data_IF_508774790419
#
_entry.id   IF_508774790419
#
_cell.length_a   1.000
_cell.length_b   1.000
_cell.length_c   1.000
_cell.angle_alpha   90.00
_cell.angle_beta   90.00
_cell.angle_gamma   90.00
#
_symmetry.space_group_name_H-M   'P 1'
#
loop_
_entity.id
_entity.type
_entity.pdbx_description
1 polymer ?
#
# COMPACT_ATOMS: atom_id res chain seq x y z
N UNK A 1 8.86 2.88 -87.10
CA UNK A 1 7.24 3.62 -86.63
C UNK A 1 7.56 3.34 -85.16
N UNK A 2 6.98 4.77 -84.18
CA UNK A 2 7.04 4.76 -82.71
C UNK A 2 6.40 3.68 -81.86
N UNK A 3 6.62 3.26 -80.65
CA UNK A 3 6.60 3.11 -79.17
C UNK A 3 4.89 3.35 -79.27
N UNK A 4 4.53 2.26 -78.26
CA UNK A 4 3.87 2.54 -76.71
C UNK A 4 3.80 1.41 -76.21
N UNK A 5 3.94 0.88 -75.10
CA UNK A 5 3.70 0.08 -74.37
C UNK A 5 2.61 0.34 -73.88
N UNK A 6 1.62 -0.42 -73.05
CA UNK A 6 0.43 0.31 -72.17
C UNK A 6 0.83 -0.68 -70.74
N UNK A 7 1.57 -0.07 -69.87
CA UNK A 7 1.19 -0.59 -68.58
C UNK A 7 -0.29 -0.43 -68.30
N UNK A 8 -0.59 -1.66 -67.48
CA UNK A 8 -2.13 -1.73 -67.24
C UNK A 8 -1.66 -1.54 -65.59
N UNK A 9 -2.18 -0.62 -65.00
CA UNK A 9 -2.47 0.09 -63.81
C UNK A 9 -3.61 -0.31 -63.12
N UNK A 10 -3.70 -1.10 -61.61
CA UNK A 10 -4.57 -0.77 -60.39
C UNK A 10 -5.94 -0.70 -60.19
N UNK A 11 -6.49 -1.60 -59.65
CA UNK A 11 -7.58 -1.75 -59.11
C UNK A 11 -7.74 -2.86 -57.54
N UNK A 12 -7.06 -2.60 -56.96
CA UNK A 12 -6.86 -3.14 -55.52
C UNK A 12 -7.86 -2.35 -54.89
N UNK A 13 -9.14 -2.23 -54.98
CA UNK A 13 -9.56 -1.87 -53.80
C UNK A 13 -9.44 -2.46 -52.37
N UNK A 14 -8.69 -1.21 -51.69
CA UNK A 14 -8.74 -1.31 -50.56
C UNK A 14 -9.73 -0.81 -49.71
N UNK A 15 -10.36 -1.60 -48.70
CA UNK A 15 -11.71 -1.61 -48.27
C UNK A 15 -11.01 -1.02 -46.97
N UNK A 16 -11.05 0.50 -46.83
CA UNK A 16 -10.87 1.13 -46.15
C UNK A 16 -11.89 0.99 -44.47
N UNK A 17 -11.16 -0.14 -43.51
CA UNK A 17 -12.03 -0.69 -42.49
C UNK A 17 -12.22 1.47 -41.62
N UNK A 18 -13.09 1.74 -42.34
CA UNK A 18 -13.56 2.72 -40.94
C UNK A 18 -13.50 1.92 -39.78
N UNK A 19 -12.72 2.12 -38.79
CA UNK A 19 -12.59 1.58 -37.34
C UNK A 19 -13.72 2.71 -36.76
N UNK A 20 -14.32 1.75 -36.55
CA UNK A 20 -15.61 2.77 -35.68
C UNK A 20 -15.05 2.84 -34.11
N UNK A 21 -14.51 3.56 -33.59
CA UNK A 21 -13.75 4.26 -32.70
C UNK A 21 -15.25 4.47 -31.72
N UNK A 22 -15.64 3.27 -31.02
CA UNK A 22 -15.81 3.53 -30.04
C UNK A 22 -15.65 4.42 -28.50
N UNK A 23 -16.08 5.23 -28.33
CA UNK A 23 -15.36 6.34 -26.91
C UNK A 23 -15.44 5.66 -26.05
N UNK A 24 -16.84 4.76 -25.42
CA UNK A 24 -16.56 4.05 -24.18
C UNK A 24 -16.04 2.25 -24.45
N UNK A 25 -15.57 2.04 -25.75
CA UNK A 25 -14.81 0.95 -25.81
C UNK A 25 -13.37 0.96 -25.44
N UNK A 26 -12.75 2.78 -25.95
CA UNK A 26 -11.64 3.34 -25.71
C UNK A 26 -10.97 3.35 -24.41
N UNK A 27 -12.19 4.04 -23.52
CA UNK A 27 -12.32 4.48 -22.26
C UNK A 27 -11.74 2.98 -21.78
N UNK A 28 -12.94 2.45 -21.86
CA UNK A 28 -12.59 1.11 -20.82
C UNK A 28 -11.37 0.24 -20.93
N UNK A 29 -10.79 0.06 -22.08
CA UNK A 29 -9.49 -0.40 -22.61
C UNK A 29 -8.40 0.39 -21.77
N UNK A 30 -8.43 1.85 -21.84
CA UNK A 30 -7.42 3.03 -20.86
C UNK A 30 -7.93 2.48 -19.55
N UNK A 31 -9.16 2.69 -19.12
CA UNK A 31 -9.27 1.65 -17.67
C UNK A 31 -8.58 1.06 -17.10
N UNK A 32 -8.70 -0.52 -17.64
CA UNK A 32 -7.85 -2.00 -17.54
C UNK A 32 -6.39 -1.52 -17.67
N UNK A 33 -5.67 -0.84 -18.66
CA UNK A 33 -4.01 -0.84 -18.69
C UNK A 33 -3.78 0.60 -17.63
N UNK A 34 -4.51 1.22 -16.93
CA UNK A 34 -4.47 2.11 -15.89
C UNK A 34 -4.45 0.99 -14.41
N UNK A 35 -5.27 0.47 -14.26
CA UNK A 35 -5.65 -0.29 -13.12
C UNK A 35 -3.83 -1.80 -13.47
N UNK A 36 -3.76 -2.07 -14.47
CA UNK A 36 -2.59 -2.94 -14.36
C UNK A 36 -1.87 -2.31 -13.56
N UNK A 37 -1.08 -0.87 -14.30
CA UNK A 37 -0.26 0.14 -14.07
C UNK A 37 -0.44 0.45 -12.13
N UNK A 38 -1.16 0.34 -11.76
CA UNK A 38 -1.69 0.68 -10.71
C UNK A 38 -1.16 -0.69 -9.60
N UNK A 39 -1.63 -1.53 -10.23
CA UNK A 39 -1.30 -2.98 -9.55
C UNK A 39 0.06 -3.12 -9.21
N UNK A 40 0.51 -3.18 -10.85
CA UNK A 40 1.88 -3.14 -10.47
C UNK A 40 3.03 -2.37 -9.89
N UNK A 41 2.23 -1.08 -9.67
CA UNK A 41 3.07 0.19 -8.45
C UNK A 41 2.87 0.04 -7.11
N UNK A 42 1.52 -0.70 -6.79
CA UNK A 42 1.50 -1.26 -5.49
C UNK A 42 2.08 -2.63 -5.38
N UNK A 43 2.75 -3.91 -6.31
CA UNK A 43 3.84 -4.49 -5.82
C UNK A 43 4.80 -4.32 -5.72
N UNK A 44 4.97 -3.08 -6.27
CA UNK A 44 6.40 -2.57 -6.13
C UNK A 44 6.59 -1.69 -4.32
N UNK A 45 5.77 -1.85 -3.68
CA UNK A 45 5.33 -0.92 -2.84
C UNK A 45 5.65 0.73 -3.32
N UNK A 46 5.59 0.95 -4.72
CA UNK A 46 5.35 2.33 -4.70
C UNK A 46 4.15 3.00 -5.18
N UNK A 47 3.33 3.25 -3.70
CA UNK A 47 2.16 3.69 -3.38
C UNK A 47 1.39 5.18 -4.10
N UNK A 48 2.86 6.17 -4.12
CA UNK A 48 2.22 7.24 -4.79
C UNK A 48 1.65 7.18 -5.93
N UNK A 49 2.88 6.14 -6.84
CA UNK A 49 1.95 6.05 -8.41
C UNK A 49 1.04 5.30 -8.34
N UNK A 50 0.36 4.13 -7.41
CA UNK A 50 -0.33 3.25 -7.00
C UNK A 50 -1.47 4.56 -7.25
N UNK A 51 -1.50 5.19 -6.53
CA UNK A 51 -2.56 7.02 -6.09
C UNK A 51 -3.17 7.39 -7.30
N UNK A 52 -1.88 7.38 -8.09
CA UNK A 52 -1.85 8.35 -9.16
C UNK A 52 -3.09 7.91 -10.31
N UNK A 53 -2.29 6.42 -10.53
CA UNK A 53 -2.89 5.96 -11.84
C UNK A 53 -4.58 5.46 -11.47
N UNK A 54 -4.83 5.42 -9.67
CA UNK A 54 -5.92 5.17 -9.61
C UNK A 54 -6.90 5.97 -9.73
N UNK A 55 -6.83 7.59 -9.28
CA UNK A 55 -6.98 8.47 -9.92
C UNK A 55 -7.29 8.89 -10.90
N UNK A 56 -6.35 8.33 -11.85
CA UNK A 56 -6.93 8.69 -13.87
C UNK A 56 -8.36 7.18 -13.40
N UNK A 57 -8.21 6.20 -13.05
CA UNK A 57 -9.37 5.25 -13.66
C UNK A 57 -10.24 5.62 -13.20
N UNK A 58 -10.74 6.49 -11.66
CA UNK A 58 -11.68 6.79 -11.38
C UNK A 58 -11.95 7.83 -12.48
N UNK A 59 -11.37 9.18 -12.52
CA UNK A 59 -11.64 9.89 -13.89
C UNK A 59 -12.14 9.21 -14.96
N UNK A 60 -11.63 8.55 -15.47
CA UNK A 60 -12.20 8.11 -16.92
C UNK A 60 -13.81 7.64 -16.69
N UNK A 61 -13.53 6.47 -15.15
CA UNK A 61 -14.89 5.67 -15.46
C UNK A 61 -15.74 6.94 -15.02
N UNK A 62 -15.55 7.99 -14.44
CA UNK A 62 -16.87 9.02 -13.88
C UNK A 62 -17.35 9.43 -15.41
N UNK A 63 -16.14 9.93 -15.91
CA UNK A 63 -16.59 10.56 -17.74
C UNK A 63 -17.13 9.68 -18.35
N UNK A 64 -17.36 8.09 -18.10
CA UNK A 64 -17.82 7.36 -19.11
C UNK A 64 -18.84 6.21 -18.40
N UNK A 65 -19.31 6.76 -16.99
CA UNK A 65 -20.57 6.53 -16.43
C UNK A 65 -20.15 4.61 -16.06
N UNK A 66 -18.96 4.07 -15.68
CA UNK A 66 -18.47 3.13 -15.33
C UNK A 66 -17.94 2.98 -13.86
N UNK A 67 -19.48 3.23 -12.97
CA UNK A 67 -19.48 3.13 -11.66
C UNK A 67 -18.58 2.28 -10.78
N UNK A 68 -18.71 0.60 -11.49
CA UNK A 68 -18.58 -0.49 -10.82
C UNK A 68 -16.56 -0.27 -10.44
N UNK A 69 -16.32 0.41 -11.83
CA UNK A 69 -14.54 0.46 -11.79
C UNK A 69 -14.37 2.01 -10.43
N UNK A 70 -15.19 2.91 -10.27
CA UNK A 70 -15.42 3.49 -9.04
C UNK A 70 -15.09 2.95 -7.98
N UNK A 71 -15.86 2.35 -7.36
CA UNK A 71 -16.45 1.77 -6.39
C UNK A 71 -14.70 0.61 -5.88
N UNK A 72 -14.04 -0.02 -6.58
CA UNK A 72 -13.14 -0.59 -7.08
C UNK A 72 -11.79 0.15 -6.93
N UNK A 73 -11.54 1.11 -7.50
CA UNK A 73 -10.60 1.99 -7.41
C UNK A 73 -10.58 2.48 -5.62
N UNK A 74 -11.89 3.03 -5.26
CA UNK A 74 -11.91 3.24 -4.04
C UNK A 74 -11.51 2.84 -3.08
N UNK A 75 -11.98 1.59 -2.99
CA UNK A 75 -11.40 0.36 -1.95
C UNK A 75 -9.78 0.09 -2.12
N UNK A 76 -9.56 0.22 -3.51
CA UNK A 76 -7.95 0.07 -3.14
C UNK A 76 -7.51 0.70 -2.99
N UNK A 77 -7.83 2.42 -3.11
CA UNK A 77 -7.33 3.39 -2.19
C UNK A 77 -7.05 3.12 -0.96
N UNK A 78 -8.42 2.89 -0.38
CA UNK A 78 -8.60 2.68 1.02
C UNK A 78 -7.16 1.69 1.59
N UNK A 79 -7.03 0.48 0.65
CA UNK A 79 -6.55 -0.36 1.37
C UNK A 79 -4.97 -0.10 1.61
N UNK A 80 -4.48 1.18 0.20
CA UNK A 80 -2.87 1.55 0.01
C UNK A 80 -2.93 2.31 1.72
N UNK A 81 -4.19 2.84 2.17
CA UNK A 81 -4.16 4.08 2.65
C UNK A 81 -3.69 3.28 4.69
N UNK A 82 -4.42 2.21 4.77
CA UNK A 82 -4.00 1.27 5.28
C UNK A 82 -2.38 0.79 5.26
N UNK A 83 -2.03 0.60 4.74
CA UNK A 83 -0.95 -0.34 4.20
C UNK A 83 0.51 0.89 4.93
N UNK A 84 0.02 2.14 4.43
CA UNK A 84 1.04 3.08 4.62
C UNK A 84 1.09 3.44 5.84
N UNK A 85 -0.51 3.90 6.53
CA UNK A 85 -0.72 4.25 7.61
C UNK A 85 0.08 2.51 8.82
N UNK A 86 0.11 1.23 8.57
CA UNK A 86 0.65 0.51 9.06
C UNK A 86 2.52 0.67 9.20
N UNK A 87 2.63 0.66 7.91
CA UNK A 87 4.17 1.18 7.76
C UNK A 87 4.67 2.65 8.92
N UNK A 88 3.97 3.29 9.22
CA UNK A 88 4.14 4.38 9.62
C UNK A 88 4.62 4.17 11.14
N UNK A 89 3.08 4.12 11.90
CA UNK A 89 3.07 3.46 12.98
C UNK A 89 4.46 2.30 13.39
N UNK A 90 4.44 1.37 12.57
CA UNK A 90 5.47 -0.01 13.20
C UNK A 90 7.10 1.28 13.21
N UNK A 91 6.76 1.95 12.07
CA UNK A 91 8.19 3.10 12.09
C UNK A 91 8.37 3.75 13.68
N UNK A 92 7.43 4.03 13.61
CA UNK A 92 7.18 5.19 14.91
C UNK A 92 6.77 4.12 16.06
N UNK A 93 6.74 3.21 16.45
CA UNK A 93 6.62 2.56 17.49
C UNK A 93 8.30 1.53 17.54
N UNK A 94 8.79 1.31 16.55
CA UNK A 94 10.65 0.58 16.69
C UNK A 94 11.41 1.53 17.34
N UNK A 95 11.26 3.33 17.19
CA UNK A 95 11.55 4.33 17.28
C UNK A 95 11.34 4.40 19.30
N UNK A 96 9.62 4.06 19.58
CA UNK A 96 9.42 4.38 20.65
C UNK A 96 9.86 3.42 21.46
N UNK A 97 10.39 1.93 21.04
CA UNK A 97 10.09 1.01 21.69
C UNK A 97 12.12 1.18 22.39
N UNK A 98 12.98 1.59 21.55
CA UNK A 98 14.28 1.87 21.91
C UNK A 98 14.25 2.61 23.22
N UNK A 99 13.65 4.04 22.77
CA UNK A 99 13.40 4.81 23.89
C UNK A 99 12.68 4.50 25.75
N UNK A 100 11.37 3.23 25.43
CA UNK A 100 11.04 2.96 26.48
C UNK A 100 12.05 2.04 27.29
N UNK A 101 12.73 0.88 26.18
CA UNK A 101 14.14 -0.08 26.54
C UNK A 101 14.78 0.77 27.78
N UNK A 102 15.71 1.82 27.17
CA UNK A 102 16.48 2.69 28.14
C UNK A 102 15.84 3.08 29.35
N UNK A 103 14.59 3.40 29.37
CA UNK A 103 14.49 3.84 30.48
C UNK A 103 13.76 2.42 31.68
N UNK A 104 13.32 1.34 30.86
CA UNK A 104 13.21 0.62 31.27
C UNK A 104 14.26 -0.42 31.97
N UNK A 105 15.48 -0.22 31.14
CA UNK A 105 16.99 -0.60 31.78
C UNK A 105 17.48 0.25 33.09
N UNK A 106 17.30 1.18 33.20
CA UNK A 106 17.61 2.10 34.10
C UNK A 106 16.71 1.90 35.22
N UNK A 107 15.34 1.36 35.46
CA UNK A 107 14.62 1.05 36.55
C UNK A 107 14.86 -0.18 36.91
N UNK A 108 14.87 -0.75 36.03
CA UNK A 108 15.71 -2.46 35.95
C UNK A 108 16.95 -2.14 37.18
N UNK A 109 17.91 -1.66 36.44
CA UNK A 109 19.16 -1.49 37.12
C UNK A 109 19.07 -0.70 38.76
N UNK A 110 18.13 0.36 38.60
CA UNK A 110 17.57 0.80 40.42
C UNK A 110 16.94 -0.40 40.85
N UNK A 111 16.78 -1.00 40.59
CA UNK A 111 15.82 -2.44 41.19
C UNK A 111 15.00 -2.14 41.38
N UNK A 112 14.03 -0.57 40.54
CA UNK A 112 12.47 -0.28 40.31
C UNK A 112 11.61 -1.12 39.68
N UNK A 113 11.55 -2.16 39.57
CA UNK A 113 10.80 -3.77 39.33
C UNK A 113 9.47 -3.27 38.42
N UNK A 114 8.67 -3.07 39.96
CA UNK A 114 7.16 -3.00 39.11
C UNK A 114 7.46 -1.10 38.72
N UNK A 115 8.23 -0.18 38.76
CA UNK A 115 7.81 0.98 37.57
C UNK A 115 8.32 0.55 36.47
N UNK A 116 9.38 -0.14 36.41
CA UNK A 116 9.46 -1.06 34.87
C UNK A 116 8.68 -1.90 34.26
N UNK A 117 7.64 -2.64 34.82
CA UNK A 117 6.42 -3.08 34.22
C UNK A 117 5.18 -2.16 34.59
N UNK A 118 5.19 -1.33 34.83
CA UNK A 118 3.99 -0.49 34.25
C UNK A 118 4.58 0.47 33.61
N UNK A 119 6.16 0.90 32.82
CA UNK A 119 6.10 2.03 32.09
C UNK A 119 6.02 1.32 30.54
N UNK A 120 5.82 -0.55 30.18
CA UNK A 120 6.23 -0.68 28.94
C UNK A 120 4.36 -1.54 29.29
N UNK A 121 3.56 -1.60 30.17
CA UNK A 121 2.44 -2.01 29.94
C UNK A 121 1.50 -0.73 29.59
N UNK A 122 1.92 0.37 30.07
CA UNK A 122 1.69 2.20 29.70
C UNK A 122 1.95 2.29 27.86
N UNK A 123 3.36 1.97 27.56
CA UNK A 123 3.43 1.88 26.58
C UNK A 123 2.54 1.24 25.30
N UNK A 124 2.06 0.23 25.89
CA UNK A 124 1.31 -0.93 25.36
C UNK A 124 -0.10 -0.64 24.98
N UNK A 125 -0.81 -0.33 26.11
CA UNK A 125 -1.61 0.33 26.21
C UNK A 125 -2.16 1.42 25.42
N UNK A 126 -0.84 2.35 24.85
CA UNK A 126 -0.83 3.94 24.62
C UNK A 126 -1.06 3.13 22.91
N UNK A 127 -0.63 1.93 22.24
CA UNK A 127 -0.45 1.37 21.15
C UNK A 127 -1.55 -0.08 20.72
N UNK A 128 -1.85 -0.11 21.56
CA UNK A 128 -3.02 -1.52 21.02
C UNK A 128 -4.03 -1.74 20.07
N UNK A 129 -4.53 0.01 20.15
CA UNK A 129 -5.50 0.00 19.25
C UNK A 129 -4.93 0.72 17.90
N UNK A 130 -3.99 0.58 17.61
CA UNK A 130 -3.41 1.84 16.41
C UNK A 130 -2.43 0.32 15.75
N UNK A 131 -1.78 -0.53 16.15
CA UNK A 131 -1.52 -1.63 15.49
C UNK A 131 -1.46 -2.99 15.75
N UNK A 132 -1.45 -3.96 15.39
CA UNK A 132 -1.00 -5.42 16.36
C UNK A 132 0.44 -5.55 16.99
N UNK A 133 0.57 -5.67 18.01
CA UNK A 133 2.07 -5.04 18.76
C UNK A 133 2.40 -6.49 18.74
N UNK A 134 1.82 -7.27 18.62
CA UNK A 134 2.67 -8.86 18.86
C UNK A 134 2.85 -9.11 17.33
N UNK A 135 2.85 -8.36 16.45
CA UNK A 135 3.28 -8.36 14.91
C UNK A 135 5.01 -7.43 15.45
N UNK A 136 5.27 -7.09 16.12
CA UNK A 136 6.65 -6.20 16.28
C UNK A 136 7.23 -7.46 17.54
N UNK A 137 8.63 -8.03 16.26
CA UNK A 137 9.65 -8.68 17.28
C UNK A 137 10.25 -8.03 18.68
N UNK A 138 10.34 -6.47 18.57
CA UNK A 138 11.28 -6.36 19.58
C UNK A 138 10.11 -5.85 20.81
N UNK A 139 9.04 -5.30 20.69
CA UNK A 139 8.41 -5.55 21.85
C UNK A 139 7.88 -7.18 22.30
N UNK A 140 7.76 -7.80 21.29
CA UNK A 140 8.65 -9.55 22.45
C UNK A 140 9.19 -9.81 23.33
N UNK A 141 10.19 -9.21 22.24
CA UNK A 141 11.85 -9.62 22.83
C UNK A 141 11.93 -8.58 24.79
N UNK A 142 11.22 -7.24 24.91
CA UNK A 142 11.07 -6.43 25.83
C UNK A 142 9.69 -7.35 26.93
N UNK A 143 8.85 -7.77 26.39
CA UNK A 143 8.32 -8.30 27.19
C UNK A 143 8.62 -9.89 27.99
N UNK A 144 9.43 -10.58 26.75
CA UNK A 144 10.04 -11.63 27.29
C UNK A 144 11.06 -11.22 28.87
N UNK A 145 11.70 -10.29 28.68
CA UNK A 145 12.36 -9.39 29.43
C UNK A 145 12.17 -9.22 30.90
N UNK A 146 10.86 -8.14 30.42
CA UNK A 146 10.11 -8.04 32.12
C UNK A 146 9.32 -9.56 32.18
N UNK A 147 8.96 -10.27 31.73
CA UNK A 147 8.33 -11.71 32.77
C UNK A 147 9.72 -12.48 33.69
N UNK A 148 11.35 -11.93 32.68
CA UNK A 148 12.03 -12.62 33.29
C UNK A 148 12.60 -11.90 34.73
N UNK A 149 12.61 -10.61 34.31
CA UNK A 149 12.76 -9.86 35.53
C UNK A 149 12.10 -9.79 36.44
N UNK A 150 10.77 -9.76 36.51
CA UNK A 150 9.65 -9.95 37.84
C UNK A 150 9.42 -11.23 38.28
N UNK A 151 10.01 -12.45 37.86
CA UNK A 151 10.22 -13.91 38.18
C UNK A 151 11.34 -13.60 39.16
N UNK A 152 12.24 -13.40 38.68
CA UNK A 152 13.33 -13.15 39.31
C UNK A 152 13.63 -12.28 40.45
N UNK A 153 12.92 -11.29 40.65
CA UNK A 153 12.65 -10.47 41.90
C UNK A 153 11.81 -10.38 42.37
N UNK A 154 10.92 -11.67 42.38
CA UNK A 154 9.49 -11.84 42.99
C UNK A 154 8.31 -10.96 43.03
N UNK A 155 8.36 -10.33 42.07
CA UNK A 155 7.47 -8.92 41.97
C UNK A 155 5.98 -9.58 40.81
N UNK A 156 4.99 -9.67 41.28
CA UNK A 156 3.57 -10.50 40.74
C UNK A 156 3.17 -9.78 39.62
#
# INVERSE_FOLDING_TARGET
MKRKEKERKKGTEQRQQKTIKNPRLEALSEIMELINSANDSYMKMDYDKAINYSEKVIRLAIKSNFEQHIEEQQQFLINIAEKVQEKYFASEIREAVKEIEKIYNILIEAKQISQAHEILETFKRHYQDKIDLDSIPLIKELEMKDRRERIKNKVE
#
